data_IF_290371190808
#
_entry.id   IF_290371190808
#
_cell.length_a   1.000
_cell.length_b   1.000
_cell.length_c   1.000
_cell.angle_alpha   90.00
_cell.angle_beta   90.00
_cell.angle_gamma   90.00
#
_symmetry.space_group_name_H-M   'P 1'
#
loop_
_entity.id
_entity.type
_entity.pdbx_description
1 polymer ?
#
# COMPACT_ATOMS: atom_id res chain seq x y z
N UNK A 1 -2.14 14.72 4.15
CA UNK A 1 -2.67 16.23 3.63
C UNK A 1 -3.49 16.07 3.10
N UNK A 2 -4.76 16.45 4.32
CA UNK A 2 -6.12 16.94 3.71
C UNK A 2 -6.18 17.49 2.68
N UNK A 3 -7.26 16.95 1.49
CA UNK A 3 -7.34 17.23 0.37
C UNK A 3 -8.02 18.49 0.22
N UNK A 4 -7.73 19.45 1.44
CA UNK A 4 -8.28 21.12 1.14
C UNK A 4 -6.65 21.91 1.14
N UNK A 5 -6.35 22.80 0.61
CA UNK A 5 -4.92 23.54 0.35
C UNK A 5 -5.11 24.28 1.65
N UNK A 6 -4.05 23.82 2.04
CA UNK A 6 -3.61 24.03 3.54
C UNK A 6 -3.54 26.20 3.78
N UNK A 7 -4.16 26.47 4.72
CA UNK A 7 -4.46 27.91 5.17
C UNK A 7 -3.26 28.77 4.88
N UNK A 8 -1.88 27.88 5.35
CA UNK A 8 -0.79 28.92 5.13
C UNK A 8 0.34 27.94 5.13
N UNK A 9 0.88 28.00 4.00
CA UNK A 9 2.17 27.31 3.59
C UNK A 9 3.69 28.04 4.47
N UNK A 10 4.00 26.92 4.50
CA UNK A 10 6.14 27.16 4.97
C UNK A 10 6.91 25.80 4.55
N UNK A 11 8.09 26.57 4.49
CA UNK A 11 9.23 25.56 3.99
C UNK A 11 9.09 24.18 4.96
N UNK A 12 9.60 23.13 4.39
CA UNK A 12 10.12 22.49 5.49
C UNK A 12 11.60 22.33 6.16
N UNK A 13 11.34 21.49 7.25
CA UNK A 13 12.39 22.12 8.37
C UNK A 13 13.38 21.37 8.21
N UNK A 14 13.35 20.15 7.09
CA UNK A 14 14.39 19.05 6.81
C UNK A 14 14.83 19.38 5.37
N UNK A 15 15.38 20.24 4.82
CA UNK A 15 15.82 21.04 3.61
C UNK A 15 17.39 21.29 3.82
N UNK A 16 18.30 20.89 2.94
CA UNK A 16 19.62 21.20 2.60
C UNK A 16 19.14 21.44 1.14
N UNK A 17 19.99 23.28 1.25
CA UNK A 17 20.14 23.68 0.02
C UNK A 17 21.49 23.74 -0.88
N UNK A 18 21.84 24.47 -1.68
CA UNK A 18 22.50 24.15 -2.68
C UNK A 18 23.25 25.27 -4.18
N UNK A 19 23.72 25.88 -4.06
CA UNK A 19 23.94 26.75 -5.78
C UNK A 19 24.38 25.65 -6.36
N UNK A 20 23.99 26.01 -7.18
CA UNK A 20 24.24 25.12 -8.78
C UNK A 20 23.88 25.87 -10.36
N UNK A 21 25.16 26.74 -10.29
CA UNK A 21 24.78 27.87 -11.18
C UNK A 21 24.00 28.80 -11.00
N UNK A 22 23.15 29.56 -11.22
CA UNK A 22 22.03 30.37 -11.30
C UNK A 22 20.72 29.41 -10.84
N UNK A 23 21.04 28.45 -10.50
CA UNK A 23 20.28 27.78 -9.27
C UNK A 23 20.06 27.19 -8.31
N UNK A 24 19.32 26.50 -7.84
CA UNK A 24 19.54 26.22 -6.09
C UNK A 24 19.08 24.67 -6.25
N UNK A 25 19.76 23.39 -5.94
CA UNK A 25 19.28 22.25 -5.58
C UNK A 25 18.52 22.51 -4.20
N UNK A 26 17.37 21.63 -3.90
CA UNK A 26 16.68 21.87 -2.65
C UNK A 26 16.26 20.41 -2.37
N UNK A 27 17.45 19.39 -1.37
CA UNK A 27 17.03 17.90 -1.20
C UNK A 27 16.10 18.13 -0.07
N UNK A 28 15.16 17.06 0.20
CA UNK A 28 14.58 16.85 1.26
C UNK A 28 15.64 15.56 1.68
N UNK A 29 15.93 15.97 3.49
CA UNK A 29 16.67 14.91 3.88
C UNK A 29 16.21 13.83 4.41
N UNK A 30 15.14 13.41 4.68
CA UNK A 30 14.26 12.49 4.75
C UNK A 30 13.70 11.65 3.91
N UNK A 31 13.23 12.21 2.98
CA UNK A 31 13.05 11.46 1.91
C UNK A 31 13.95 11.37 0.63
N UNK A 32 14.71 12.13 0.66
CA UNK A 32 16.15 11.72 -0.34
C UNK A 32 15.21 12.41 -1.70
N UNK A 33 14.32 13.19 -1.92
CA UNK A 33 14.12 14.05 -2.94
C UNK A 33 14.49 15.27 -3.14
N UNK A 34 15.29 15.52 -4.40
CA UNK A 34 15.65 16.91 -4.85
C UNK A 34 15.05 17.64 -5.72
N UNK A 35 14.82 18.83 -5.99
CA UNK A 35 14.51 19.70 -7.05
C UNK A 35 15.41 20.78 -7.36
N UNK A 36 15.90 21.34 -8.02
CA UNK A 36 16.80 22.19 -9.01
C UNK A 36 15.78 23.71 -9.03
N UNK A 37 15.55 24.77 -8.37
CA UNK A 37 14.96 25.72 -8.50
C UNK A 37 15.17 26.85 -9.18
N UNK A 38 15.18 27.20 -10.58
CA UNK A 38 15.44 28.38 -10.63
C UNK A 38 15.36 29.56 -9.74
N UNK A 39 16.43 30.44 -9.85
CA UNK A 39 16.22 31.65 -8.91
C UNK A 39 15.20 32.45 -8.37
N UNK A 40 14.13 32.74 -9.42
CA UNK A 40 13.08 33.52 -9.29
C UNK A 40 12.30 32.28 -8.24
N UNK A 41 11.96 31.34 -8.65
CA UNK A 41 11.61 29.97 -7.99
C UNK A 41 11.66 29.68 -6.42
N UNK A 42 13.29 30.22 -6.37
CA UNK A 42 13.81 30.33 -4.87
C UNK A 42 13.82 31.12 -3.79
N UNK A 43 13.36 32.60 -4.88
CA UNK A 43 12.92 33.52 -4.16
C UNK A 43 11.68 33.68 -3.75
N UNK A 44 10.74 32.71 -4.23
CA UNK A 44 9.41 32.57 -3.70
C UNK A 44 9.30 31.48 -2.50
N UNK A 45 9.89 30.28 -2.78
CA UNK A 45 10.70 29.71 -1.30
C UNK A 45 11.09 30.23 -0.35
N UNK A 46 11.92 31.26 -0.40
CA UNK A 46 11.99 32.09 0.79
C UNK A 46 11.29 32.80 1.71
N UNK A 47 10.43 33.16 0.77
CA UNK A 47 9.14 33.76 1.91
C UNK A 47 8.31 32.55 2.35
N UNK A 48 8.55 31.76 2.19
CA UNK A 48 7.77 30.22 2.77
C UNK A 48 8.24 30.20 4.40
N UNK A 49 9.61 31.05 4.39
CA UNK A 49 10.27 30.99 5.89
C UNK A 49 9.03 31.08 6.78
N UNK A 50 8.45 31.85 6.91
CA UNK A 50 7.51 31.99 8.12
C UNK A 50 6.22 30.96 7.65
N UNK A 51 5.37 30.83 8.16
CA UNK A 51 3.38 30.72 7.67
C UNK A 51 3.15 31.67 6.67
N UNK A 52 2.72 31.41 5.30
CA UNK A 52 2.08 32.34 4.93
C UNK A 52 1.26 32.07 3.90
N UNK A 53 0.01 32.74 3.62
CA UNK A 53 -1.36 32.28 3.26
C UNK A 53 -0.35 32.24 1.15
N UNK A 54 -1.33 31.89 0.36
CA UNK A 54 -1.12 31.97 -1.01
C UNK A 54 -1.43 33.85 -1.54
N UNK A 55 -2.39 34.27 -0.45
CA UNK A 55 -2.58 36.06 -0.78
C UNK A 55 -1.86 36.59 -0.62
N UNK A 56 -1.16 36.02 0.30
CA UNK A 56 -0.12 37.07 1.29
C UNK A 56 1.47 37.08 0.14
N UNK A 57 1.29 35.71 -0.46
CA UNK A 57 2.19 35.54 -1.21
C UNK A 57 2.52 36.09 -2.47
N UNK A 58 1.11 36.08 -3.24
CA UNK A 58 0.83 36.67 -4.47
C UNK A 58 1.35 38.17 -4.39
N UNK A 59 0.47 38.56 -3.24
CA UNK A 59 0.99 40.29 -2.95
C UNK A 59 2.74 40.60 -2.88
N UNK A 60 3.53 39.42 -2.39
CA UNK A 60 5.09 39.42 -2.30
C UNK A 60 5.81 39.25 -3.89
N UNK A 61 5.08 39.01 -4.27
CA UNK A 61 5.58 37.90 -5.97
C UNK A 61 6.15 39.09 -6.88
N UNK A 62 7.22 39.06 -7.19
CA UNK A 62 7.45 40.08 -8.41
C UNK A 62 6.26 39.58 -9.44
N UNK A 63 6.13 41.21 -10.12
CA UNK A 63 4.91 41.19 -11.21
C UNK A 63 5.04 40.34 -12.60
N UNK A 64 5.99 39.29 -12.34
CA UNK A 64 6.41 38.84 -13.61
C UNK A 64 6.17 37.35 -13.84
N UNK A 65 5.23 36.72 -12.51
CA UNK A 65 4.56 36.05 -12.66
C UNK A 65 3.34 35.85 -12.13
N UNK A 66 2.23 35.05 -12.98
CA UNK A 66 1.30 34.70 -12.76
C UNK A 66 0.98 33.80 -11.58
N UNK A 67 -0.39 34.52 -11.20
CA UNK A 67 -0.63 33.73 -9.89
C UNK A 67 -1.21 31.99 -10.50
N UNK A 68 -1.51 31.23 -11.57
CA UNK A 68 -1.49 30.24 -12.04
C UNK A 68 -0.56 29.40 -11.91
N UNK A 69 0.77 30.10 -11.84
CA UNK A 69 2.05 29.58 -11.93
C UNK A 69 2.82 29.19 -10.71
N UNK A 70 1.96 30.24 -9.74
CA UNK A 70 2.58 30.35 -8.44
C UNK A 70 2.20 29.22 -7.64
N UNK A 71 0.60 29.19 -8.16
CA UNK A 71 -0.17 28.10 -7.68
C UNK A 71 0.32 26.73 -7.73
N UNK A 72 0.82 26.35 -8.81
CA UNK A 72 1.20 25.54 -9.55
C UNK A 72 2.83 25.19 -9.19
N UNK A 73 3.39 25.73 -9.13
CA UNK A 73 4.83 25.59 -8.83
C UNK A 73 4.59 25.47 -7.43
N UNK A 74 3.79 25.97 -6.36
CA UNK A 74 3.37 25.75 -4.81
C UNK A 74 2.86 24.07 -4.48
N UNK A 75 1.62 23.96 -5.13
CA UNK A 75 1.58 22.62 -5.69
C UNK A 75 2.24 20.77 -6.07
N UNK A 76 3.27 21.52 -7.11
CA UNK A 76 4.16 20.76 -7.34
C UNK A 76 5.78 20.89 -6.32
N UNK A 77 6.20 21.84 -5.17
CA UNK A 77 6.78 21.84 -4.06
C UNK A 77 6.14 21.35 -3.19
N UNK A 78 4.97 21.05 -2.47
CA UNK A 78 3.91 20.48 -1.89
C UNK A 78 4.13 19.66 -2.07
N UNK A 79 3.33 18.79 -3.00
CA UNK A 79 3.95 17.15 -4.05
C UNK A 79 5.17 16.66 -3.25
N UNK A 80 6.58 17.41 -3.55
CA UNK A 80 7.50 17.15 -3.50
C UNK A 80 8.24 17.20 -1.95
N UNK A 81 7.49 17.16 -1.13
CA UNK A 81 7.69 17.79 0.17
C UNK A 81 8.76 18.95 0.50
N UNK A 82 8.85 19.99 0.07
CA UNK A 82 9.27 21.06 0.09
C UNK A 82 8.62 22.35 0.93
N UNK A 83 7.55 22.11 0.21
CA UNK A 83 6.83 22.91 1.16
C UNK A 83 5.13 22.07 1.82
N UNK A 84 4.93 22.42 3.59
CA UNK A 84 4.08 21.91 4.11
C UNK A 84 3.25 23.05 4.56
N UNK A 85 2.12 22.50 5.20
CA UNK A 85 1.08 22.83 5.47
C UNK A 85 1.35 23.42 7.31
N UNK A 86 0.75 24.64 7.87
CA UNK A 86 0.71 24.63 9.08
C UNK A 86 -0.08 23.53 10.05
N UNK A 87 0.71 22.67 10.79
CA UNK A 87 0.42 21.77 11.59
C UNK A 87 0.76 20.22 10.69
N UNK A 88 1.31 20.27 9.27
CA UNK A 88 1.31 19.16 8.52
C UNK A 88 2.61 18.64 9.26
N UNK A 89 2.11 17.09 9.46
CA UNK A 89 3.34 16.26 9.75
C UNK A 89 4.53 15.48 8.75
N UNK A 90 5.82 16.52 8.94
CA UNK A 90 6.92 16.60 8.21
C UNK A 90 7.73 14.86 8.72
N UNK A 91 6.99 14.04 9.02
CA UNK A 91 7.66 12.56 9.12
C UNK A 91 7.63 12.08 8.38
N UNK A 92 6.45 12.22 7.68
CA UNK A 92 5.38 11.91 6.49
C UNK A 92 6.11 11.56 5.06
N UNK A 93 6.82 10.56 4.61
CA UNK A 93 7.80 10.92 3.42
C UNK A 93 7.70 9.55 2.90
N UNK A 94 8.22 9.53 1.62
CA UNK A 94 8.45 8.67 1.34
C UNK A 94 9.67 8.01 0.42
N UNK A 95 10.53 6.88 0.14
CA UNK A 95 11.74 6.84 0.18
C UNK A 95 11.97 6.39 -1.31
N UNK A 96 12.13 6.77 -2.40
CA UNK A 96 12.52 5.96 -3.43
C UNK A 96 13.68 4.51 -3.34
N UNK A 97 12.96 3.83 -3.86
CA UNK A 97 14.63 2.68 -3.88
C UNK A 97 15.36 3.10 -4.96
N UNK A 98 16.45 2.60 -4.84
CA UNK A 98 17.20 2.82 -5.44
C UNK A 98 17.37 1.79 -6.94
N UNK A 99 16.40 0.95 -7.20
CA UNK A 99 16.19 0.31 -8.22
C UNK A 99 14.26 0.38 -7.75
N UNK A 100 13.39 0.70 -9.14
CA UNK A 100 12.48 0.10 -8.63
C UNK A 100 11.64 -1.61 -8.78
N UNK A 101 10.82 -1.79 -8.50
CA UNK A 101 9.93 -2.59 -8.49
C UNK A 101 9.72 -3.41 -10.22
N UNK A 102 9.83 -4.08 -10.59
CA UNK A 102 9.67 -4.52 -12.10
C UNK A 102 10.10 -3.39 -12.81
N UNK A 103 11.11 -2.66 -12.45
CA UNK A 103 11.58 -1.09 -13.27
C UNK A 103 10.75 -0.54 -13.54
N UNK A 104 9.04 -0.18 -12.99
CA UNK A 104 8.27 0.66 -13.34
C UNK A 104 8.45 1.89 -12.55
N UNK A 105 8.11 2.76 -13.65
CA UNK A 105 8.18 4.35 -12.99
C UNK A 105 7.85 4.30 -11.83
N UNK A 106 8.38 5.29 -11.22
CA UNK A 106 8.47 5.98 -9.90
C UNK A 106 6.88 7.14 -9.80
N UNK A 107 6.49 6.67 -8.84
CA UNK A 107 4.98 7.91 -8.41
C UNK A 107 5.37 8.64 -8.07
N UNK A 108 5.26 9.71 -8.67
CA UNK A 108 5.61 11.38 -8.82
C UNK A 108 4.14 12.06 -8.39
N UNK A 109 3.15 12.10 -7.73
CA UNK A 109 2.36 12.63 -8.05
C UNK A 109 1.23 12.54 -7.81
N UNK A 110 0.32 13.55 -7.81
CA UNK A 110 -1.33 13.01 -8.94
C UNK A 110 -1.12 13.47 -10.10
N UNK A 111 -2.13 12.46 -10.71
CA UNK A 111 -3.11 12.57 -11.35
C UNK A 111 -4.24 11.35 -11.40
N UNK A 112 -5.15 10.96 -10.96
CA UNK A 112 -6.06 10.57 -11.62
C UNK A 112 -7.52 11.21 -11.52
N UNK A 113 -8.18 12.03 -12.02
CA UNK A 113 -9.13 13.07 -12.21
C UNK A 113 -10.72 11.92 -13.57
N UNK A 114 -9.90 10.74 -13.69
CA UNK A 114 -11.47 9.90 -14.38
C UNK A 114 -10.64 8.57 -13.96
N UNK A 115 -11.67 7.17 -14.51
CA UNK A 115 -10.90 6.26 -14.61
C UNK A 115 -9.77 5.71 -15.65
N UNK A 116 -9.97 6.40 -16.70
CA UNK A 116 -8.85 6.06 -17.92
C UNK A 116 -7.31 6.77 -17.48
N UNK A 117 -7.01 7.15 -16.38
CA UNK A 117 -5.89 7.72 -15.87
C UNK A 117 -5.24 6.98 -14.58
N UNK A 118 -6.21 6.10 -14.22
CA UNK A 118 -5.96 5.62 -12.86
C UNK A 118 -4.93 4.91 -12.66
N UNK A 119 -3.78 5.19 -12.09
CA UNK A 119 -2.26 3.69 -11.53
C UNK A 119 -2.50 2.87 -10.88
N UNK A 120 -1.88 2.22 -10.28
CA UNK A 120 -1.56 1.40 -9.01
C UNK A 120 -0.21 1.61 -8.74
N UNK A 121 -0.31 2.02 -7.12
CA UNK A 121 0.40 2.57 -6.39
C UNK A 121 1.32 1.29 -5.66
N UNK A 122 2.50 1.01 -6.38
CA UNK A 122 2.95 -0.34 -5.35
C UNK A 122 3.71 0.51 -4.26
N UNK A 123 3.41 0.39 -2.32
CA UNK A 123 3.88 0.80 -1.81
C UNK A 123 4.54 -0.39 -0.79
N UNK A 124 5.52 0.06 -0.23
CA UNK A 124 6.67 -0.76 0.52
C UNK A 124 6.20 -0.38 2.00
N UNK A 125 6.05 -0.84 2.88
CA UNK A 125 5.59 -1.09 4.31
C UNK A 125 6.66 -1.49 5.11
N UNK A 126 8.00 -1.06 5.36
CA UNK A 126 8.98 -1.55 6.01
C UNK A 126 9.00 -1.80 7.62
N UNK A 127 7.73 -2.22 8.32
CA UNK A 127 7.10 -2.40 9.49
C UNK A 127 6.78 -3.57 10.08
N UNK A 128 7.46 -4.33 11.11
CA UNK A 128 6.88 -5.60 11.79
C UNK A 128 6.97 -5.56 13.38
N UNK A 129 6.41 -4.20 13.54
CA UNK A 129 6.82 -3.97 14.75
C UNK A 129 4.99 -4.28 15.63
N UNK A 130 3.71 -4.65 14.84
CA UNK A 130 2.72 -5.19 14.71
C UNK A 130 2.89 -6.51 15.68
N UNK A 131 3.63 -7.10 15.19
CA UNK A 131 3.95 -8.39 15.70
C UNK A 131 5.34 -8.34 16.80
N UNK A 132 4.75 -8.40 17.83
CA UNK A 132 6.12 -8.28 18.82
C UNK A 132 7.39 -9.65 18.91
N UNK A 133 6.68 -10.84 18.41
CA UNK A 133 7.71 -11.73 18.43
C UNK A 133 8.86 -11.76 17.78
N UNK A 134 7.76 -11.11 16.38
CA UNK A 134 9.09 -11.34 15.26
C UNK A 134 8.55 -10.14 14.16
N UNK A 135 9.47 -9.31 13.79
CA UNK A 135 9.27 -8.32 12.92
C UNK A 135 10.33 -8.62 11.88
N UNK A 136 10.43 -9.38 11.33
CA UNK A 136 11.13 -9.87 10.42
C UNK A 136 10.38 -9.65 8.80
N UNK A 137 9.63 -9.81 8.95
CA UNK A 137 8.71 -8.90 7.55
C UNK A 137 8.70 -7.61 7.02
N UNK A 138 9.48 -6.63 8.31
CA UNK A 138 10.09 -5.35 7.59
C UNK A 138 10.61 -5.51 6.67
N UNK A 139 11.59 -6.56 6.02
CA UNK A 139 12.45 -6.46 5.60
C UNK A 139 11.82 -6.91 3.82
N UNK A 140 10.76 -6.98 4.09
CA UNK A 140 10.41 -7.73 2.79
C UNK A 140 10.12 -6.66 1.48
N UNK A 141 10.25 -5.15 2.14
CA UNK A 141 10.04 -4.30 0.50
C UNK A 141 10.95 -4.41 0.12
N UNK A 142 12.06 -4.04 0.65
CA UNK A 142 13.56 -3.91 0.18
C UNK A 142 14.00 -5.44 -0.47
N UNK A 143 13.48 -6.47 0.55
CA UNK A 143 14.14 -7.82 -0.43
C UNK A 143 13.85 -8.24 -1.59
N UNK A 144 12.09 -7.86 -1.85
CA UNK A 144 10.90 -8.12 -2.61
C UNK A 144 11.85 -7.16 -4.04
N UNK A 145 11.87 -6.02 -3.68
CA UNK A 145 12.47 -5.24 -4.99
C UNK A 145 13.79 -5.75 -5.54
N UNK A 146 15.44 -5.95 -5.08
CA UNK A 146 16.61 -6.95 -4.67
C UNK A 146 15.87 -8.09 -5.40
N UNK A 147 15.43 -8.68 -5.19
CA UNK A 147 14.71 -10.23 -6.18
C UNK A 147 14.27 -9.82 -7.43
N UNK A 148 13.43 -8.78 -7.45
CA UNK A 148 12.92 -8.66 -8.85
C UNK A 148 13.74 -8.28 -9.71
N UNK A 149 15.15 -6.98 -9.41
CA UNK A 149 16.32 -6.91 -10.26
C UNK A 149 16.77 -8.32 -10.87
N UNK A 150 16.89 -9.19 -9.88
CA UNK A 150 17.39 -10.65 -10.73
C UNK A 150 16.58 -11.37 -11.85
N UNK A 151 15.12 -11.11 -11.42
CA UNK A 151 14.36 -12.14 -11.90
C UNK A 151 13.56 -11.47 -13.13
N UNK A 152 13.00 -10.12 -12.68
CA UNK A 152 11.99 -9.23 -13.73
C UNK A 152 12.62 -7.95 -13.82
N UNK A 153 13.50 -7.58 -13.64
CA UNK A 153 14.20 -6.16 -13.22
C UNK A 153 13.75 -5.35 -15.06
N UNK A 154 13.24 -5.98 -15.74
CA UNK A 154 12.99 -4.93 -17.23
C UNK A 154 11.76 -5.30 -17.42
N UNK A 155 10.90 -5.88 -16.47
CA UNK A 155 9.73 -6.32 -16.85
C UNK A 155 8.64 -5.26 -17.43
N UNK A 156 8.60 -4.29 -17.41
CA UNK A 156 7.54 -2.95 -18.13
C UNK A 156 8.10 -2.70 -19.22
N UNK A 157 9.55 -2.75 -19.67
CA UNK A 157 10.08 -2.44 -21.27
C UNK A 157 9.66 -3.98 -22.14
N UNK A 158 10.11 -5.19 -21.09
CA UNK A 158 9.43 -6.12 -21.93
C UNK A 158 7.96 -6.60 -22.29
N UNK A 159 7.23 -5.76 -21.64
CA UNK A 159 6.06 -6.49 -21.33
C UNK A 159 5.22 -6.46 -22.73
N UNK A 160 5.68 -5.83 -23.78
CA UNK A 160 4.46 -5.97 -24.91
C UNK A 160 5.08 -7.34 -25.63
N UNK A 161 6.13 -7.96 -25.82
CA UNK A 161 6.85 -9.17 -26.03
C UNK A 161 6.99 -10.23 -24.89
N UNK A 162 6.67 -10.07 -23.86
CA UNK A 162 7.06 -11.63 -23.21
C UNK A 162 5.80 -12.24 -23.16
N UNK A 163 6.38 -13.60 -23.12
CA UNK A 163 5.19 -14.92 -23.14
C UNK A 163 5.11 -15.18 -21.76
N UNK A 164 4.15 -14.77 -21.07
CA UNK A 164 3.55 -14.74 -19.40
C UNK A 164 3.27 -16.08 -19.39
N UNK A 165 2.94 -17.13 -20.46
CA UNK A 165 2.96 -19.07 -20.11
C UNK A 165 3.73 -19.53 -19.22
N UNK A 166 4.86 -18.00 -18.91
CA UNK A 166 6.28 -19.05 -18.30
C UNK A 166 5.51 -18.42 -16.80
N UNK A 167 4.67 -18.13 -16.37
CA UNK A 167 4.14 -18.07 -15.37
C UNK A 167 2.92 -18.86 -15.15
N UNK A 168 2.57 -19.58 -16.13
CA UNK A 168 1.78 -21.14 -15.42
C UNK A 168 0.52 -20.70 -15.73
N UNK A 169 0.09 -19.82 -16.78
CA UNK A 169 -1.16 -19.30 -17.29
C UNK A 169 -1.15 -18.87 -18.85
N UNK A 170 -2.16 -18.86 -19.60
CA UNK A 170 -2.64 -18.71 -20.96
C UNK A 170 -2.16 -17.37 -21.29
N UNK A 171 -1.54 -17.13 -22.05
CA UNK A 171 -1.02 -15.46 -22.53
C UNK A 171 -2.16 -14.34 -21.94
N UNK A 172 -3.32 -14.96 -22.82
CA UNK A 172 -4.74 -13.64 -22.70
C UNK A 172 -4.96 -13.47 -21.09
N UNK A 173 -4.28 -14.71 -20.21
CA UNK A 173 -4.65 -14.91 -19.20
C UNK A 173 -4.13 -13.58 -17.85
N UNK A 174 -3.27 -12.61 -18.63
CA UNK A 174 -2.33 -11.74 -18.28
C UNK A 174 -2.01 -10.32 -19.20
N UNK A 175 -3.32 -10.50 -19.68
CA UNK A 175 -3.78 -8.81 -20.75
C UNK A 175 -3.41 -7.78 -19.86
N UNK A 176 -4.28 -7.45 -18.90
CA UNK A 176 -4.56 -6.25 -17.97
C UNK A 176 -3.14 -6.26 -17.41
N UNK A 177 -2.24 -6.99 -16.71
CA UNK A 177 -0.98 -6.92 -16.58
C UNK A 177 -0.16 -6.29 -17.52
N UNK A 178 -0.26 -6.87 -18.55
CA UNK A 178 0.52 -6.55 -20.02
C UNK A 178 0.22 -4.40 -20.18
N UNK A 179 -1.14 -4.40 -20.10
CA UNK A 179 -1.94 -3.27 -20.33
C UNK A 179 -0.89 -2.05 -19.05
N UNK A 180 -1.45 -2.63 -17.48
CA UNK A 180 -0.63 -1.79 -16.67
C UNK A 180 0.79 -1.32 -17.05
N UNK A 181 1.59 -2.39 -17.53
CA UNK A 181 2.74 -2.28 -17.90
C UNK A 181 3.22 -0.97 -19.16
N UNK A 182 2.32 -1.77 -20.43
CA UNK A 182 2.32 -0.68 -21.38
C UNK A 182 2.43 0.54 -21.06
N UNK A 183 1.06 1.04 -20.27
CA UNK A 183 0.61 2.17 -20.45
C UNK A 183 1.57 3.14 -18.69
N UNK A 184 2.49 2.39 -18.61
CA UNK A 184 3.22 3.09 -17.64
C UNK A 184 2.43 3.24 -16.75
N UNK A 185 1.68 2.79 -16.21
CA UNK A 185 0.34 2.83 -14.84
C UNK A 185 0.25 2.19 -13.91
N UNK A 186 1.06 1.00 -13.94
CA UNK A 186 1.72 0.26 -12.45
C UNK A 186 2.97 1.58 -12.16
N UNK A 187 3.30 1.83 -10.84
CA UNK A 187 4.00 2.76 -10.61
C UNK A 187 4.92 2.02 -9.64
N UNK A 188 5.81 2.53 -8.91
CA UNK A 188 6.19 2.23 -7.80
C UNK A 188 6.82 3.54 -6.63
N UNK A 189 5.75 3.27 -5.67
CA UNK A 189 6.20 4.62 -4.87
C UNK A 189 6.75 4.63 -3.63
N UNK A 190 7.82 3.80 -3.83
CA UNK A 190 8.85 3.57 -3.17
C UNK A 190 8.29 2.73 -1.59
N UNK A 191 9.11 3.45 -0.31
CA UNK A 191 9.13 2.77 0.80
C UNK A 191 8.24 3.63 1.85
N UNK A 192 7.26 3.54 2.99
CA UNK A 192 7.05 4.57 3.85
C UNK A 192 8.68 4.77 4.75
N UNK A 193 8.57 6.01 4.82
CA UNK A 193 9.61 6.40 5.47
C UNK A 193 9.54 6.25 7.04
N UNK A 194 10.60 5.57 7.81
CA UNK A 194 10.10 5.24 9.29
C UNK A 194 11.32 5.76 9.66
N UNK A 195 11.13 6.05 11.63
CA UNK A 195 12.26 6.77 11.98
C UNK A 195 12.20 5.18 13.04
N UNK A 196 13.95 4.86 13.48
CA UNK A 196 14.09 4.25 14.60
C UNK A 196 13.45 4.14 15.33
N UNK A 197 12.79 3.43 16.28
CA UNK A 197 11.68 3.54 17.48
C UNK A 197 10.50 4.07 17.17
N UNK A 198 10.02 4.70 16.15
CA UNK A 198 8.72 5.22 16.43
C UNK A 198 7.57 4.61 16.51
N UNK A 199 6.77 5.02 17.33
CA UNK A 199 5.52 4.38 17.61
C UNK A 199 4.73 3.87 16.88
N UNK A 200 4.22 2.95 17.17
CA UNK A 200 3.19 2.16 15.82
C UNK A 200 1.96 2.74 15.59
N UNK A 201 1.44 3.51 16.48
CA UNK A 201 0.56 4.87 16.39
C UNK A 201 1.07 5.45 15.51
N UNK A 202 2.24 6.38 14.94
CA UNK A 202 2.31 7.48 14.73
C UNK A 202 2.33 6.45 13.11
N UNK A 203 2.81 5.36 13.16
CA UNK A 203 3.36 4.44 11.84
C UNK A 203 1.97 4.34 11.31
N UNK A 204 1.01 3.97 11.77
CA UNK A 204 -0.40 3.56 11.20
C UNK A 204 -1.40 4.69 10.68
N UNK A 205 -0.96 6.35 11.82
CA UNK A 205 -1.49 7.10 10.84
C UNK A 205 -1.22 7.70 9.87
N UNK A 206 0.57 7.14 9.26
CA UNK A 206 0.95 7.69 7.86
C UNK A 206 0.31 6.72 6.94
N UNK A 207 0.16 5.09 7.30
CA UNK A 207 -0.43 4.31 6.38
C UNK A 207 -1.98 4.92 5.74
N UNK A 208 -2.65 5.13 6.85
CA UNK A 208 -4.02 5.99 6.94
C UNK A 208 -3.96 7.28 5.72
N UNK A 209 -3.04 7.58 6.27
CA UNK A 209 -2.91 9.16 5.09
C UNK A 209 -2.36 8.85 3.84
N UNK A 210 -1.25 8.01 3.74
CA UNK A 210 -0.77 7.24 2.33
C UNK A 210 -1.94 6.47 1.32
N UNK A 211 -2.63 6.23 2.11
CA UNK A 211 -3.63 5.36 1.66
C UNK A 211 -4.89 6.05 0.79
N UNK A 212 -5.40 7.43 1.99
CA UNK A 212 -6.30 8.48 1.90
C UNK A 212 -6.09 9.01 0.31
N UNK A 213 -4.72 9.37 0.26
CA UNK A 213 -3.87 10.35 -0.57
C UNK A 213 -4.22 10.24 -1.73
N UNK A 214 -3.83 8.49 -1.68
CA UNK A 214 -3.66 7.94 -3.07
C UNK A 214 -4.87 7.74 -3.39
N UNK A 215 -5.88 7.22 -2.42
CA UNK A 215 -7.37 6.82 -3.04
C UNK A 215 -8.47 7.93 -3.54
N UNK A 216 -7.88 8.60 -2.83
CA UNK A 216 -8.69 9.91 -3.41
C UNK A 216 -8.20 10.59 -4.65
N UNK A 217 -6.83 10.24 -5.12
CA UNK A 217 -6.51 10.72 -6.64
C UNK A 217 -6.82 9.67 -7.68
N UNK A 218 -8.09 8.90 -6.91
CA UNK A 218 -8.69 7.90 -8.24
C UNK A 218 -7.78 6.53 -8.55
N UNK A 219 -5.95 6.72 -7.67
CA UNK A 219 -5.42 5.66 -7.76
C UNK A 219 -5.55 4.38 -6.81
N UNK A 220 -4.98 3.44 -7.45
CA UNK A 220 -5.30 2.07 -6.37
C UNK A 220 -3.68 1.95 -5.34
N UNK A 221 -3.84 1.90 -4.14
CA UNK A 221 -2.90 1.75 -3.31
C UNK A 221 -2.89 -0.13 -3.46
N UNK A 222 -1.47 0.00 -3.37
CA UNK A 222 -1.35 -1.79 -3.10
C UNK A 222 0.19 -1.66 -2.05
N UNK A 223 -0.18 -2.36 -0.98
CA UNK A 223 1.05 -2.24 0.17
C UNK A 223 1.37 -3.59 0.11
N UNK A 224 2.97 -3.26 0.03
CA UNK A 224 3.95 -4.63 0.11
C UNK A 224 4.77 -5.20 1.23
N UNK A 225 4.30 -5.37 2.09
CA UNK A 225 4.89 -5.92 3.45
C UNK A 225 4.16 -4.70 4.13
N UNK A 226 4.43 -4.68 6.08
CA UNK A 226 5.13 -5.86 6.46
C UNK A 226 4.45 -6.51 7.19
N UNK A 227 4.35 -6.13 8.60
CA UNK A 227 3.02 -7.14 9.67
C UNK A 227 1.82 -6.66 9.12
N UNK A 228 0.36 -7.83 9.50
CA UNK A 228 -0.67 -7.67 9.30
C UNK A 228 -1.58 -6.95 9.53
N UNK A 229 -0.43 -5.71 11.15
CA UNK A 229 -1.42 -4.23 11.62
C UNK A 229 -1.59 -3.77 10.75
N UNK A 230 -0.64 -3.52 9.76
CA UNK A 230 -0.78 -2.53 8.52
C UNK A 230 -1.87 -2.23 7.28
N UNK A 231 -2.93 -3.65 7.75
CA UNK A 231 -3.72 -3.64 6.78
C UNK A 231 -4.84 -2.47 7.52
N UNK A 232 -5.20 -2.78 8.37
CA UNK A 232 -6.00 -1.67 9.47
C UNK A 232 -5.91 -0.33 9.12
N UNK A 233 -4.98 0.59 9.05
CA UNK A 233 -4.93 1.77 8.66
C UNK A 233 -4.78 1.88 6.94
N UNK A 234 -4.43 0.84 6.85
CA UNK A 234 -4.48 1.42 5.22
C UNK A 234 -5.98 0.62 4.40
N UNK A 235 -7.01 0.24 5.33
CA UNK A 235 -8.42 0.38 4.70
C UNK A 235 -8.84 1.20 5.26
N UNK A 236 -9.00 1.58 6.80
CA UNK A 236 -9.35 3.16 6.88
C UNK A 236 -9.17 4.21 6.39
N UNK A 237 -8.00 4.74 5.32
CA UNK A 237 -7.42 5.57 4.30
C UNK A 237 -8.22 5.46 3.46
N UNK A 238 -8.28 4.05 2.62
CA UNK A 238 -9.51 4.17 1.32
C UNK A 238 -10.74 4.07 1.62
N UNK A 239 -11.33 3.79 2.67
CA UNK A 239 -12.49 3.72 3.40
C UNK A 239 -13.04 5.11 3.60
N UNK A 240 -12.04 6.31 3.38
CA UNK A 240 -12.92 7.72 3.34
C UNK A 240 -12.94 8.11 2.24
N UNK A 241 -12.79 7.11 1.03
CA UNK A 241 -12.97 7.82 -0.20
C UNK A 241 -14.31 6.82 -0.57
N UNK A 242 -14.82 5.61 0.39
CA UNK A 242 -15.88 5.01 -0.48
C UNK A 242 -16.73 4.54 0.97
N UNK A 243 -18.16 5.12 0.53
CA UNK A 243 -19.21 4.68 1.41
C UNK A 243 -19.63 3.82 1.27
N UNK A 244 -19.36 2.51 1.33
CA UNK A 244 -19.27 0.80 1.23
C UNK A 244 -17.84 0.77 0.46
N UNK A 245 -17.77 -0.50 1.50
CA UNK A 245 -16.27 -0.87 1.24
C UNK A 245 -16.96 -2.64 1.09
N UNK A 246 -16.23 -3.75 0.95
CA UNK A 246 -16.00 -5.15 1.49
C UNK A 246 -14.56 -5.53 1.60
N UNK A 247 -14.03 -6.44 2.54
CA UNK A 247 -12.86 -7.16 2.65
C UNK A 247 -12.41 -8.38 2.27
N UNK A 248 -11.95 -8.87 1.36
CA UNK A 248 -11.45 -10.03 1.15
C UNK A 248 -10.06 -10.24 1.36
N UNK A 249 -10.05 -11.44 2.67
CA UNK A 249 -8.91 -11.80 3.42
C UNK A 249 -8.10 -13.32 3.20
N UNK A 250 -7.15 -13.61 2.27
CA UNK A 250 -6.50 -14.46 1.95
C UNK A 250 -5.32 -14.75 2.95
N UNK A 251 -5.85 -16.13 3.94
CA UNK A 251 -4.82 -16.25 5.11
C UNK A 251 -5.03 -17.03 6.36
N UNK A 252 -4.17 -17.90 6.85
CA UNK A 252 -4.52 -18.83 8.12
C UNK A 252 -4.94 -18.42 8.97
N UNK A 253 -4.94 -17.27 9.29
CA UNK A 253 -5.69 -16.91 10.69
C UNK A 253 -6.82 -15.83 10.17
N UNK A 254 -7.88 -15.60 11.44
CA UNK A 254 -8.76 -14.91 11.42
C UNK A 254 -8.61 -13.39 11.19
N UNK A 255 -7.48 -13.32 12.21
CA UNK A 255 -6.99 -12.14 12.42
C UNK A 255 -8.39 -10.84 13.39
N UNK A 256 -9.41 -11.88 14.31
CA UNK A 256 -10.49 -10.78 14.53
C UNK A 256 -10.26 -11.53 16.16
N UNK A 257 -8.74 -11.29 16.70
CA UNK A 257 -8.71 -11.90 18.24
C UNK A 257 -8.55 -10.70 18.88
N UNK A 258 -9.69 -11.16 20.18
CA UNK A 258 -9.42 -10.27 21.31
C UNK A 258 -9.10 -10.83 22.70
N UNK A 259 -8.00 -10.05 23.24
CA UNK A 259 -8.01 -10.73 24.88
C UNK A 259 -8.56 -9.52 26.02
N UNK A 260 -8.15 -10.57 27.26
CA UNK A 260 -8.50 -9.48 28.21
C UNK A 260 -7.47 -8.61 28.67
N UNK A 261 -6.17 -8.41 27.74
CA UNK A 261 -5.53 -6.89 27.65
C UNK A 261 -6.20 -6.06 27.33
N UNK A 262 -7.14 -6.19 25.92
CA UNK A 262 -7.67 -5.41 25.50
C UNK A 262 -8.81 -4.91 26.38
N UNK A 263 -9.94 -5.54 27.03
CA UNK A 263 -10.38 -4.91 28.00
C UNK A 263 -9.95 -4.01 29.37
N UNK A 264 -8.70 -4.36 28.93
CA UNK A 264 -7.93 -3.35 30.36
C UNK A 264 -7.65 -2.23 29.58
N UNK A 265 -7.48 -2.19 28.49
CA UNK A 265 -6.60 -0.75 27.23
C UNK A 265 -8.07 -0.18 27.18
N UNK A 266 -9.25 -0.96 26.77
CA UNK A 266 -10.79 0.16 26.45
C UNK A 266 -11.00 0.35 28.25
N UNK A 267 -10.52 0.32 29.22
CA UNK A 267 -10.96 1.05 30.56
C UNK A 267 -9.72 2.72 30.58
N UNK A 268 -9.06 2.35 29.79
CA UNK A 268 -7.82 3.71 29.47
C UNK A 268 -8.42 4.56 28.35
N UNK A 269 -9.33 3.89 27.33
CA UNK A 269 -9.74 4.49 25.92
C UNK A 269 -8.91 4.43 25.08
N UNK A 270 -7.93 3.01 24.83
CA UNK A 270 -7.22 2.91 24.48
C UNK A 270 -7.44 1.35 23.66
N UNK A 271 -7.50 1.11 22.37
CA UNK A 271 -6.93 -0.57 21.81
C UNK A 271 -6.19 -0.98 21.33
N UNK A 272 -5.73 -2.32 21.87
CA UNK A 272 -4.46 -2.79 21.06
C UNK A 272 -4.47 -3.10 19.68
N UNK A 273 -3.71 -2.37 19.25
CA UNK A 273 -3.37 -2.94 17.58
C UNK A 273 -2.32 -3.29 17.11
N UNK A 274 -2.71 -4.92 16.73
CA UNK A 274 -1.24 -5.69 16.28
C UNK A 274 -1.68 -6.18 15.08
N UNK A 275 -0.94 -7.51 14.83
CA UNK A 275 -1.78 -8.15 13.36
C UNK A 275 -2.17 -9.02 13.59
N UNK A 276 -2.34 -10.03 14.67
CA UNK A 276 -3.62 -10.57 14.76
C UNK A 276 -5.19 -10.21 15.35
N UNK A 277 -5.35 -8.28 15.32
CA UNK A 277 -6.82 -8.09 15.52
C UNK A 277 -6.86 -7.16 14.95
N UNK A 278 -5.98 -6.74 13.13
CA UNK A 278 -6.28 -5.38 13.22
C UNK A 278 -7.88 -5.86 11.76
N UNK A 279 -8.40 -7.08 11.60
CA UNK A 279 -9.72 -6.88 11.34
C UNK A 279 -11.16 -6.46 12.40
N UNK A 280 -10.51 -6.91 13.33
CA UNK A 280 -11.47 -6.53 14.23
C UNK A 280 -11.80 -4.78 14.69
N UNK A 281 -10.77 -4.16 14.18
CA UNK A 281 -10.67 -3.13 13.98
C UNK A 281 -11.53 -2.36 12.75
N UNK A 282 -10.79 -2.90 11.64
CA UNK A 282 -11.39 -2.76 10.61
C UNK A 282 -13.13 -3.11 10.45
N UNK A 283 -13.25 -3.84 10.88
CA UNK A 283 -15.54 -3.74 11.36
C UNK A 283 -16.12 -3.02 11.97
N UNK A 284 -15.40 -2.41 12.89
CA UNK A 284 -15.53 -0.80 13.67
C UNK A 284 -15.60 0.35 12.74
N UNK A 285 -15.16 0.22 11.53
CA UNK A 285 -15.27 1.39 10.15
C UNK A 285 -17.05 0.95 9.73
N UNK A 286 -17.69 1.99 9.49
CA UNK A 286 -19.08 1.91 9.23
C UNK A 286 -19.33 1.91 7.77
N UNK A 287 -18.01 1.93 6.93
CA UNK A 287 -18.05 1.69 5.79
C UNK A 287 -18.26 -0.18 5.28
N UNK A 288 -17.56 -0.84 6.58
CA UNK A 288 -17.62 -2.56 6.21
C UNK A 288 -18.86 -2.97 5.54
N UNK A 289 -19.32 -3.62 5.12
CA UNK A 289 -20.83 -4.27 4.39
C UNK A 289 -20.18 -5.72 4.93
N UNK A 290 -18.98 -6.27 4.08
CA UNK A 290 -18.97 -7.65 4.19
C UNK A 290 -17.38 -7.77 4.48
N UNK A 291 -16.97 -9.34 4.93
CA UNK A 291 -15.79 -9.61 5.42
C UNK A 291 -15.62 -10.71 4.69
N UNK A 292 -14.47 -11.38 4.07
CA UNK A 292 -14.42 -13.13 3.24
C UNK A 292 -13.10 -13.10 3.37
N UNK A 293 -13.02 -14.63 4.36
CA UNK A 293 -11.41 -14.80 5.14
C UNK A 293 -11.66 -16.55 4.09
N UNK A 294 -10.70 -17.05 3.39
CA UNK A 294 -10.08 -17.69 2.82
C UNK A 294 -8.79 -18.39 3.12
N UNK A 295 -9.02 -19.31 3.59
CA UNK A 295 -7.66 -20.48 4.10
C UNK A 295 -7.40 -20.45 5.56
N UNK A 296 -8.19 -20.15 6.14
CA UNK A 296 -8.39 -20.44 7.89
C UNK A 296 -8.29 -21.77 8.25
N UNK A 297 -7.17 -21.80 9.34
CA UNK A 297 -7.07 -22.88 9.75
C UNK A 297 -5.57 -22.23 11.38
N UNK A 298 -5.59 -23.45 11.83
CA UNK A 298 -4.87 -23.95 12.87
C UNK A 298 -5.79 -23.61 14.08
N UNK A 299 -5.42 -24.33 15.32
CA UNK A 299 -6.04 -24.51 16.68
C UNK A 299 -6.21 -23.28 17.60
N UNK A 300 -5.68 -21.88 17.24
CA UNK A 300 -5.79 -20.95 17.96
C UNK A 300 -6.67 -19.66 16.98
N UNK A 301 -7.34 -20.08 16.10
CA UNK A 301 -8.70 -19.18 15.82
C UNK A 301 -9.93 -19.89 16.74
N UNK A 302 -9.59 -18.88 17.92
CA UNK A 302 -10.55 -19.11 18.91
C UNK A 302 -11.41 -18.27 18.75
N UNK A 303 -12.45 -18.79 18.50
CA UNK A 303 -14.04 -18.19 18.35
C UNK A 303 -14.04 -16.72 17.83
N UNK A 304 -13.72 -16.04 16.61
CA UNK A 304 -14.19 -14.92 16.35
C UNK A 304 -16.04 -14.54 17.06
N UNK A 305 -15.86 -12.97 17.52
CA UNK A 305 -16.95 -12.59 18.34
C UNK A 305 -17.75 -12.56 16.20
N UNK A 306 -18.65 -13.75 16.21
CA UNK A 306 -19.39 -13.86 15.04
C UNK A 306 -20.59 -12.56 14.44
N UNK A 307 -18.96 -11.88 13.97
CA UNK A 307 -19.83 -11.05 13.40
C UNK A 307 -20.66 -11.19 12.40
N UNK A 308 -21.80 -11.14 12.09
CA UNK A 308 -22.89 -11.37 10.55
C UNK A 308 -21.97 -10.84 9.67
N UNK A 309 -21.61 -10.29 9.23
CA UNK A 309 -20.70 -9.41 8.31
C UNK A 309 -19.68 -10.44 7.69
N UNK A 310 -19.12 -11.43 8.68
CA UNK A 310 -18.05 -11.90 8.29
C UNK A 310 -17.94 -13.39 7.78
N UNK A 311 -17.44 -14.23 6.97
CA UNK A 311 -17.84 -15.12 6.09
C UNK A 311 -16.52 -15.91 6.30
N UNK A 312 -16.28 -17.36 6.66
CA UNK A 312 -15.01 -17.54 6.69
C UNK A 312 -15.12 -19.15 5.85
N UNK A 313 -13.96 -19.18 5.20
CA UNK A 313 -13.80 -20.10 4.79
C UNK A 313 -12.26 -21.34 4.53
N UNK A 314 -12.41 -22.29 5.47
CA UNK A 314 -10.98 -23.05 5.99
C UNK A 314 -10.88 -23.65 4.46
N UNK A 315 -9.33 -24.42 4.84
CA UNK A 315 -8.32 -24.01 3.97
C UNK A 315 -8.98 -25.60 2.96
N UNK A 316 -9.25 -26.70 3.88
CA UNK A 316 -9.39 -27.86 3.53
C UNK A 316 -11.11 -27.66 2.59
N UNK A 317 -11.73 -26.88 2.65
CA UNK A 317 -13.20 -26.57 1.86
C UNK A 317 -12.67 -25.57 0.30
N UNK A 318 -11.27 -25.34 0.41
CA UNK A 318 -10.93 -24.43 -1.17
C UNK A 318 -11.26 -25.52 -2.47
N UNK A 319 -10.71 -27.08 -2.00
CA UNK A 319 -10.68 -27.55 -3.21
C UNK A 319 -12.35 -27.50 -3.73
N UNK A 320 -12.80 -28.21 -2.75
CA UNK A 320 -14.56 -28.12 -3.51
C UNK A 320 -15.57 -26.95 -3.37
N UNK A 321 -14.92 -25.34 -3.03
CA UNK A 321 -15.42 -24.41 -3.13
C UNK A 321 -15.07 -23.90 -5.07
N UNK A 322 -13.75 -24.60 -5.38
CA UNK A 322 -13.64 -24.06 -6.42
C UNK A 322 -14.59 -24.79 -7.79
N UNK A 323 -14.75 -26.05 -7.48
CA UNK A 323 -15.63 -27.40 -8.19
C UNK A 323 -16.98 -26.22 -7.91
N UNK A 324 -17.34 -25.95 -6.49
CA UNK A 324 -19.04 -25.41 -6.57
C UNK A 324 -19.12 -24.70 -7.55
N UNK A 325 -20.44 -24.97 -8.77
CA UNK A 325 -21.01 -24.09 -9.68
C UNK A 325 -21.92 -22.50 -8.95
N UNK A 326 -22.46 -23.37 -7.98
CA UNK A 326 -23.72 -22.48 -6.83
C UNK A 326 -23.04 -21.86 -5.57
N UNK A 327 -21.60 -21.72 -5.27
CA UNK A 327 -21.25 -21.00 -4.51
C UNK A 327 -21.43 -19.89 -4.24
N UNK A 328 -21.41 -19.22 -3.20
CA UNK A 328 -21.73 -17.86 -2.89
C UNK A 328 -20.02 -17.29 -3.16
N UNK A 329 -20.07 -16.12 -3.31
CA UNK A 329 -18.68 -15.22 -3.62
C UNK A 329 -19.11 -13.61 -3.66
N UNK A 330 -18.40 -13.28 -3.06
CA UNK A 330 -18.31 -11.47 -2.81
C UNK A 330 -19.13 -10.61 -3.68
N UNK A 331 -19.88 -9.73 -3.43
CA UNK A 331 -20.49 -8.43 -4.30
C UNK A 331 -19.68 -8.21 -5.25
N UNK A 332 -20.05 -8.14 -6.62
CA UNK A 332 -19.37 -7.53 -7.13
C UNK A 332 -19.59 -5.46 -7.33
N UNK A 333 -20.61 -5.27 -6.85
CA UNK A 333 -21.13 -3.98 -6.92
C UNK A 333 -20.66 -3.43 -5.65
N UNK A 334 -19.78 -3.94 -4.88
CA UNK A 334 -19.14 -3.55 -3.58
C UNK A 334 -18.03 -3.21 -3.95
N UNK A 335 -17.56 -1.89 -3.91
CA UNK A 335 -15.89 -1.56 -3.73
C UNK A 335 -14.63 -2.57 -3.32
N UNK A 336 -13.81 -3.50 -3.17
CA UNK A 336 -13.53 -4.02 -2.56
C UNK A 336 -11.71 -3.90 -1.84
N UNK A 337 -11.51 -4.33 -0.71
CA UNK A 337 -9.97 -4.04 -0.17
C UNK A 337 -9.51 -5.58 -0.51
N UNK A 338 -8.63 -5.63 -0.17
CA UNK A 338 -8.34 -7.36 -0.87
C UNK A 338 -6.77 -7.23 -0.21
N UNK A 339 -6.60 -8.23 1.23
CA UNK A 339 -5.25 -8.49 1.95
C UNK A 339 -5.23 -9.73 1.52
N UNK A 340 -3.39 -9.98 1.22
CA UNK A 340 -3.75 -11.93 0.88
C UNK A 340 -1.72 -11.20 1.88
N UNK A 341 -2.26 -12.56 3.23
CA UNK A 341 -1.24 -12.98 3.88
C UNK A 341 -0.36 -13.86 3.09
N UNK A 342 1.04 -14.34 3.56
CA UNK A 342 1.83 -15.36 2.49
C UNK A 342 1.34 -16.45 3.32
N UNK A 343 1.05 -16.45 4.53
CA UNK A 343 0.58 -17.68 5.41
C UNK A 343 -0.50 -18.60 4.94
N UNK A 344 -1.24 -17.51 4.11
CA UNK A 344 -2.40 -18.21 3.51
C UNK A 344 -2.01 -19.67 2.93
N UNK A 345 -0.83 -19.87 2.03
CA UNK A 345 -0.25 -21.51 1.79
C UNK A 345 0.20 -21.65 2.57
N UNK A 346 0.23 -23.31 2.02
CA UNK A 346 1.37 -23.87 3.25
C UNK A 346 2.74 -23.87 3.50
N UNK A 347 3.30 -23.62 4.52
CA UNK A 347 4.73 -23.55 5.06
C UNK A 347 5.51 -24.68 4.54
N UNK A 348 5.38 -25.42 3.58
CA UNK A 348 6.38 -26.07 2.32
C UNK A 348 6.29 -25.17 1.41
N UNK A 349 5.32 -24.36 0.71
CA UNK A 349 5.55 -23.41 -0.16
C UNK A 349 6.08 -22.17 0.28
N UNK A 350 5.34 -21.67 1.37
CA UNK A 350 5.34 -19.73 1.99
C UNK A 350 6.34 -20.79 3.44
N UNK A 351 7.17 -20.95 3.69
CA UNK A 351 8.25 -20.94 4.95
C UNK A 351 8.35 -19.84 5.75
N UNK A 352 8.97 -18.83 4.99
CA UNK A 352 9.25 -17.22 5.43
C UNK A 352 7.98 -16.33 5.51
N UNK A 353 7.54 -16.84 6.50
CA UNK A 353 6.58 -16.04 7.68
C UNK A 353 6.68 -16.25 9.13
N UNK A 354 6.00 -15.02 9.74
CA UNK A 354 6.07 -14.91 11.91
C UNK A 354 5.38 -16.42 11.77
N UNK A 355 4.55 -16.92 11.48
CA UNK A 355 2.85 -17.67 11.82
C UNK A 355 2.73 -18.82 11.17
N UNK A 356 3.89 -19.82 10.51
CA UNK A 356 3.58 -20.72 9.67
C UNK A 356 2.32 -22.14 10.18
N UNK A 357 1.05 -21.81 9.77
CA UNK A 357 0.26 -22.53 9.64
C UNK A 357 0.24 -24.26 8.55
N UNK A 358 0.42 -25.25 9.01
CA UNK A 358 0.42 -26.61 7.71
C UNK A 358 -1.29 -26.51 7.54
N UNK A 359 -1.24 -27.41 6.31
CA UNK A 359 -2.61 -28.03 5.80
C UNK A 359 -2.97 -26.57 4.83
N UNK A 360 -2.11 -25.58 4.58
CA UNK A 360 -2.52 -24.73 3.56
C UNK A 360 -3.10 -25.11 2.04
N UNK A 361 -3.51 -24.14 1.38
CA UNK A 361 -3.65 -24.74 -0.18
C UNK A 361 -2.44 -24.90 -0.83
N UNK A 362 -2.33 -25.52 -1.58
CA UNK A 362 -0.93 -25.76 -2.88
C UNK A 362 -1.41 -24.27 -3.27
N UNK A 363 -0.05 -23.69 -4.19
CA UNK A 363 0.44 -22.99 -5.03
C UNK A 363 -1.22 -22.63 -6.18
N UNK A 364 -1.50 -23.84 -6.79
CA UNK A 364 -2.47 -24.02 -8.07
C UNK A 364 -3.57 -23.25 -7.45
N UNK A 365 -3.85 -24.19 -6.72
CA UNK A 365 -5.27 -24.10 -5.79
C UNK A 365 -5.26 -22.62 -5.27
N UNK A 366 -4.49 -22.08 -4.46
CA UNK A 366 -4.90 -20.45 -3.79
C UNK A 366 -4.46 -19.68 -5.39
N UNK A 367 -4.12 -19.76 -6.07
CA UNK A 367 -4.13 -18.92 -7.28
C UNK A 367 -4.93 -18.94 -8.22
N UNK A 368 -5.66 -19.97 -8.61
CA UNK A 368 -6.99 -20.78 -9.12
C UNK A 368 -7.97 -19.41 -8.28
N UNK A 369 -8.14 -19.78 -6.91
CA UNK A 369 -9.10 -19.01 -5.96
C UNK A 369 -9.26 -17.65 -5.85
N UNK A 370 -8.07 -17.22 -5.95
CA UNK A 370 -7.61 -15.69 -6.38
C UNK A 370 -8.23 -14.90 -7.49
N UNK A 371 -7.72 -15.98 -8.47
CA UNK A 371 -8.00 -15.06 -9.88
C UNK A 371 -9.59 -15.40 -10.06
N UNK A 372 -10.48 -16.43 -9.85
CA UNK A 372 -11.62 -16.66 -9.77
C UNK A 372 -12.28 -15.64 -8.74
N UNK A 373 -11.79 -15.02 -7.87
CA UNK A 373 -12.35 -13.70 -6.71
C UNK A 373 -12.03 -12.66 -7.87
N UNK A 374 -11.31 -12.43 -7.96
CA UNK A 374 -10.43 -10.87 -8.78
C UNK A 374 -11.79 -10.38 -10.02
N UNK A 375 -11.58 -12.04 -10.96
CA UNK A 375 -12.45 -12.17 -12.04
C UNK A 375 -13.74 -11.18 -11.53
N UNK A 376 -14.63 -11.19 -10.69
CA UNK A 376 -15.68 -10.50 -10.01
C UNK A 376 -15.67 -9.30 -9.32
N UNK A 377 -14.55 -8.98 -8.57
CA UNK A 377 -15.14 -7.62 -7.63
C UNK A 377 -14.29 -6.62 -8.40
N UNK A 378 -14.27 -5.57 -7.54
CA UNK A 378 -13.63 -4.16 -7.97
C UNK A 378 -12.53 -3.81 -7.00
N UNK A 379 -11.27 -4.09 -7.11
CA UNK A 379 -10.34 -3.64 -6.15
C UNK A 379 -10.07 -2.20 -6.36
N UNK A 380 -10.18 -1.74 -5.04
CA UNK A 380 -10.19 -0.21 -4.86
C UNK A 380 -8.66 -0.16 -3.87
N UNK A 381 -7.95 -1.22 -2.79
CA UNK A 381 -6.93 -1.34 -2.20
C UNK A 381 -6.59 -2.48 -2.34
N UNK A 382 -5.03 -2.61 -2.39
CA UNK A 382 -4.84 -4.00 -1.74
C UNK A 382 -3.57 -3.97 -0.90
N UNK A 383 -3.25 -5.16 -0.05
CA UNK A 383 -1.69 -5.61 0.16
C UNK A 383 -1.10 -6.84 0.11
N UNK A 384 -0.30 -7.27 0.41
CA UNK A 384 0.71 -8.80 0.52
C UNK A 384 1.64 -8.39 1.68
N UNK A 385 1.09 -9.22 2.73
CA UNK A 385 1.86 -9.15 3.61
C UNK A 385 2.42 -10.40 4.76
N UNK A 386 3.03 -10.24 5.58
CA UNK A 386 4.09 -11.31 6.37
C UNK A 386 4.81 -11.55 5.95
N UNK A 387 5.76 -11.29 4.28
CA UNK A 387 6.54 -12.59 4.15
C UNK A 387 7.42 -11.73 4.70
N UNK A 388 8.62 -12.93 5.15
CA UNK A 388 9.39 -12.62 6.09
C UNK A 388 11.07 -13.33 5.30
N UNK A 389 11.83 -12.52 4.79
CA UNK A 389 12.70 -12.72 3.81
C UNK A 389 13.95 -13.70 4.63
N UNK A 390 14.12 -13.27 6.13
CA UNK A 390 15.21 -14.30 7.20
C UNK A 390 14.14 -15.87 7.06
N UNK A 391 12.98 -16.11 7.41
CA UNK A 391 12.70 -17.34 7.19
C UNK A 391 12.24 -18.24 6.23
N UNK A 392 12.53 -17.34 4.95
CA UNK A 392 12.61 -17.64 3.79
C UNK A 392 13.60 -19.02 3.46
N UNK A 393 13.10 -20.14 2.36
CA UNK A 393 14.11 -20.83 2.20
C UNK A 393 14.57 -21.39 1.01
N UNK A 394 15.44 -21.45 -0.14
CA UNK A 394 15.73 -21.09 -1.59
C UNK A 394 14.65 -20.32 -1.91
N UNK A 395 14.04 -19.31 -1.43
CA UNK A 395 13.73 -18.23 -1.75
C UNK A 395 11.76 -18.79 -2.88
N UNK A 396 11.64 -19.46 -1.74
CA UNK A 396 10.70 -20.10 -2.30
C UNK A 396 9.02 -19.14 -1.83
N UNK A 397 9.21 -18.91 -0.70
CA UNK A 397 8.02 -17.53 -0.22
C UNK A 397 8.17 -16.24 -1.47
N UNK A 398 9.33 -15.81 -1.35
CA UNK A 398 9.73 -14.87 -2.28
C UNK A 398 9.17 -15.15 -3.52
N UNK A 399 9.33 -16.20 -4.34
CA UNK A 399 8.81 -16.93 -5.60
C UNK A 399 7.35 -16.78 -5.78
N UNK A 400 6.67 -17.70 -4.70
CA UNK A 400 5.22 -17.35 -4.27
C UNK A 400 4.73 -15.90 -4.13
N UNK A 401 4.93 -14.98 -3.54
CA UNK A 401 5.14 -13.87 -3.24
C UNK A 401 5.11 -13.01 -4.39
N UNK A 402 6.14 -13.16 -5.58
CA UNK A 402 6.39 -12.16 -6.53
C UNK A 402 5.01 -12.70 -7.74
N UNK A 403 5.13 -13.93 -7.37
CA UNK A 403 3.77 -14.62 -8.79
C UNK A 403 2.52 -14.38 -8.36
N UNK A 404 1.68 -14.33 -6.76
CA UNK A 404 0.59 -13.69 -6.16
C UNK A 404 0.63 -12.34 -6.56
N UNK A 405 1.35 -11.49 -6.35
CA UNK A 405 1.34 -10.19 -6.49
C UNK A 405 1.36 -9.77 -7.79
N UNK A 406 1.67 -10.44 -8.81
CA UNK A 406 1.65 -10.38 -10.27
C UNK A 406 -0.21 -10.96 -10.81
N UNK A 407 -0.60 -12.13 -10.34
CA UNK A 407 -1.94 -12.31 -10.58
C UNK A 407 -2.54 -11.13 -9.46
N UNK A 408 -2.04 -10.41 -8.19
CA UNK A 408 -3.14 -9.29 -7.96
C UNK A 408 -2.98 -8.33 -8.44
N UNK A 409 -1.92 -7.75 -9.24
CA UNK A 409 -2.11 -7.01 -10.23
C UNK A 409 -2.93 -6.72 -11.42
N UNK A 410 -2.85 -8.21 -11.97
CA UNK A 410 -3.28 -8.70 -13.35
C UNK A 410 -4.86 -8.30 -12.72
N UNK A 411 -5.39 -8.72 -11.69
CA UNK A 411 -6.78 -9.00 -10.92
C UNK A 411 -7.70 -7.39 -11.03
N UNK A 412 -7.02 -6.65 -11.34
CA UNK A 412 -7.14 -4.69 -10.63
C UNK A 412 -7.71 -4.61 -12.08
N UNK A 413 -9.15 -4.20 -12.04
CA UNK A 413 -9.14 -3.56 -13.78
C UNK A 413 -9.02 -2.31 -13.77
N UNK A 414 -8.55 -2.00 -14.82
CA UNK A 414 -8.27 -0.78 -15.66
C UNK A 414 -9.01 0.53 -15.64
#
# INVERSE_FOLDING_TARGET
MSYYPPTQYRMARCLTIKAKGEAYEITHELSGRSFVLPALAYQLLTELKAPTTLEELLERCPKALAAADVEALLNRLRAGGIIVGTGDDETYHRRLPAAPLFGVPAYDGPLATDRQNRRLVLLGLPFGSGNKLDAGCARFPAKLRWFAQSYLATLHRRAATLDFRGLGADNAAFDQLRQWLTENRLTDGGDLYLQANEYPASVYAKVERLTAEISAAGNVPIMLGGDHSLTFPAISGVAKHHERLQIIQFDAHSDTYANRIADLYASVGKAPHHHGNFLSHALALPQIQSVWQYGIRGPYTLTPAADPRCRVFYAHEIPALLERPDAVWPDPEIPTYLTFDIDFFDPSLAPGTATPVIDGPDYRSGLALLEKILGRINVVGADLMEVNPEKDRDERTMQAAVGTLLRLINGIKS
#
